data_IF_784804439494
#
_entry.id   IF_784804439494
#
_cell.length_a   1.000
_cell.length_b   1.000
_cell.length_c   1.000
_cell.angle_alpha   90.00
_cell.angle_beta   90.00
_cell.angle_gamma   90.00
#
_symmetry.space_group_name_H-M   'P 1'
#
loop_
_entity.id
_entity.type
_entity.pdbx_description
1 polymer ?
#
# COMPACT_ATOMS: atom_id res chain seq x y z
N UNK A 1 -27.16 65.73 1.37
CA UNK A 1 -27.73 64.57 0.81
C UNK A 1 -26.94 63.45 0.66
N UNK A 2 -26.34 62.79 1.42
CA UNK A 2 -25.41 61.85 1.51
C UNK A 2 -25.72 60.57 0.94
N UNK A 3 -26.25 60.01 -0.06
CA UNK A 3 -26.19 58.59 0.25
C UNK A 3 -25.52 57.05 0.62
N UNK A 4 -25.67 56.54 1.00
CA UNK A 4 -24.63 55.22 1.89
C UNK A 4 -24.67 54.45 0.50
N UNK A 5 -23.70 53.76 -0.38
CA UNK A 5 -23.35 53.11 -0.92
C UNK A 5 -23.86 51.69 -0.52
N UNK A 6 -24.34 50.61 -0.67
CA UNK A 6 -24.07 49.17 0.43
C UNK A 6 -22.87 48.44 -0.27
N UNK A 7 -22.16 48.24 0.96
CA UNK A 7 -20.90 47.75 0.80
C UNK A 7 -21.17 46.21 1.35
N UNK A 8 -22.53 45.31 0.62
CA UNK A 8 -22.61 43.84 1.34
C UNK A 8 -22.74 43.01 -0.18
N UNK A 9 -21.84 43.04 -0.71
CA UNK A 9 -22.31 42.18 -2.03
C UNK A 9 -20.58 41.44 -2.39
N UNK A 10 -19.50 41.35 -1.38
CA UNK A 10 -18.18 40.74 -1.57
C UNK A 10 -18.10 39.51 -0.90
N UNK A 11 -19.22 39.08 -0.17
CA UNK A 11 -19.05 37.91 0.56
C UNK A 11 -19.42 36.51 0.56
N UNK A 12 -19.75 36.39 -0.33
CA UNK A 12 -20.98 35.03 -1.58
C UNK A 12 -20.11 34.44 -2.35
N UNK A 13 -18.81 34.55 -2.88
CA UNK A 13 -17.86 33.74 -3.41
C UNK A 13 -16.92 32.71 -2.93
N UNK A 14 -16.71 32.40 -1.71
CA UNK A 14 -15.38 31.71 -1.45
C UNK A 14 -16.57 30.40 -0.29
N UNK A 15 -17.45 29.39 -1.27
CA UNK A 15 -16.71 28.06 -0.57
C UNK A 15 -16.82 26.86 -1.61
N UNK A 16 -16.28 26.85 -2.71
CA UNK A 16 -15.92 26.27 -3.93
C UNK A 16 -14.54 25.20 -3.95
N UNK A 17 -13.81 25.50 -2.45
CA UNK A 17 -12.42 25.01 -2.32
C UNK A 17 -12.04 23.76 -1.65
N UNK A 18 -13.22 23.46 -1.09
CA UNK A 18 -13.29 21.72 -0.34
C UNK A 18 -14.05 20.97 -1.10
N UNK A 19 -13.99 20.67 -2.46
CA UNK A 19 -14.35 19.94 -2.98
C UNK A 19 -13.23 19.28 -2.85
N UNK A 20 -13.32 17.46 -1.84
CA UNK A 20 -12.52 16.91 -1.51
C UNK A 20 -11.67 16.45 -2.47
N UNK A 21 -10.69 16.08 -2.03
CA UNK A 21 -9.34 15.30 -2.95
C UNK A 21 -10.14 13.78 -3.39
N UNK A 22 -11.15 13.52 -3.91
CA UNK A 22 -11.63 12.17 -4.73
C UNK A 22 -9.86 11.42 -4.89
N UNK A 23 -9.55 10.79 -4.19
CA UNK A 23 -8.48 10.11 -4.80
C UNK A 23 -7.95 9.62 -5.73
N UNK A 24 -7.34 9.97 -6.55
CA UNK A 24 -7.22 9.86 -8.22
C UNK A 24 -6.72 8.40 -8.10
N UNK A 25 -7.33 7.32 -8.71
CA UNK A 25 -7.09 5.44 -8.47
C UNK A 25 -6.18 5.52 -9.63
N UNK A 26 -5.56 4.51 -8.82
CA UNK A 26 -4.23 4.27 -9.63
C UNK A 26 -3.74 2.78 -10.60
N UNK A 27 -3.57 2.24 -11.03
CA UNK A 27 -3.48 0.56 -11.12
C UNK A 27 -2.11 0.11 -10.77
N UNK A 28 -2.24 -0.93 -10.43
CA UNK A 28 -1.20 -1.44 -10.60
C UNK A 28 -1.54 -3.21 -10.30
N UNK A 29 -0.53 -4.09 -10.63
CA UNK A 29 -0.60 -5.78 -10.60
C UNK A 29 0.73 -5.89 -9.07
N UNK A 30 -0.59 -6.92 -8.46
CA UNK A 30 0.07 -7.95 -7.36
C UNK A 30 1.37 -9.04 -8.11
N UNK A 31 2.68 -8.68 -7.79
CA UNK A 31 3.20 -9.73 -8.17
C UNK A 31 3.76 -10.61 -7.27
N UNK A 32 3.56 -10.71 -6.00
CA UNK A 32 4.37 -11.10 -5.00
C UNK A 32 2.59 -11.44 -3.64
N UNK A 33 3.35 -12.18 -2.75
CA UNK A 33 2.52 -12.20 -1.59
C UNK A 33 3.22 -13.22 -0.72
N UNK A 34 3.53 -12.93 0.51
CA UNK A 34 3.74 -13.61 1.62
C UNK A 34 3.26 -13.68 2.71
N UNK A 35 3.12 -14.51 4.14
CA UNK A 35 2.42 -13.75 5.37
C UNK A 35 3.79 -13.00 6.01
N UNK A 36 3.15 -12.20 6.31
CA UNK A 36 4.30 -10.96 7.59
C UNK A 36 3.79 -10.96 8.92
N UNK A 37 4.25 -10.20 9.61
CA UNK A 37 4.06 -9.50 10.83
C UNK A 37 2.85 -8.36 10.25
N UNK A 38 1.80 -8.48 11.52
CA UNK A 38 0.77 -7.38 11.15
C UNK A 38 1.13 -5.67 11.25
N UNK A 39 1.28 -5.02 10.99
CA UNK A 39 1.66 -3.65 11.24
C UNK A 39 0.58 -3.39 12.06
N UNK A 40 0.78 -3.00 13.39
CA UNK A 40 -0.28 -2.12 14.12
C UNK A 40 -1.20 -3.27 15.42
N UNK A 41 -0.63 -4.71 15.41
CA UNK A 41 -1.30 -5.29 16.19
C UNK A 41 -1.19 -5.65 17.61
N UNK A 42 0.21 -5.02 18.20
CA UNK A 42 0.70 -4.66 18.81
C UNK A 42 0.53 -3.68 19.98
N UNK A 43 -0.43 -3.53 20.74
CA UNK A 43 -0.51 -2.85 21.53
C UNK A 43 -2.14 -3.13 21.97
N UNK A 44 -2.40 -4.09 22.51
CA UNK A 44 -3.64 -4.44 23.31
C UNK A 44 -3.98 -3.38 24.14
N UNK A 45 -5.01 -2.76 24.28
CA UNK A 45 -5.53 -2.08 24.93
C UNK A 45 -5.59 -2.50 26.42
N UNK A 46 -5.34 -3.64 26.85
CA UNK A 46 -4.88 -4.30 28.29
C UNK A 46 -4.21 -3.87 29.13
N UNK A 47 -2.64 -3.56 28.12
CA UNK A 47 -1.64 -3.41 28.82
C UNK A 47 -1.92 -2.15 29.41
N UNK A 48 -2.48 -0.98 28.73
CA UNK A 48 -2.88 0.26 29.53
C UNK A 48 -3.71 0.59 30.76
N UNK A 49 -3.81 -1.03 31.27
CA UNK A 49 -4.81 -1.11 32.42
C UNK A 49 -3.53 -1.83 33.54
N UNK A 50 -2.59 -2.36 33.29
CA UNK A 50 -1.65 -2.78 34.03
C UNK A 50 -1.65 -4.24 34.15
N UNK A 51 -2.49 -4.91 33.33
CA UNK A 51 -2.82 -6.28 33.22
C UNK A 51 -1.92 -7.02 32.81
N UNK A 52 -1.63 -8.20 33.17
CA UNK A 52 -0.18 -9.24 32.41
C UNK A 52 -0.37 -9.09 30.92
N UNK A 53 1.11 -9.04 30.52
CA UNK A 53 1.36 -9.15 29.06
C UNK A 53 0.38 -10.51 28.43
N UNK A 54 -0.57 -10.69 27.66
CA UNK A 54 -0.73 -12.32 27.27
C UNK A 54 0.37 -12.02 25.94
N UNK A 55 0.93 -13.18 25.92
CA UNK A 55 1.93 -13.30 24.74
C UNK A 55 0.53 -13.59 23.95
N UNK A 56 0.25 -13.01 23.15
CA UNK A 56 -0.07 -13.13 21.64
C UNK A 56 0.98 -13.17 20.59
N UNK A 57 0.82 -14.40 20.47
CA UNK A 57 1.48 -15.23 19.44
C UNK A 57 1.09 -13.71 18.07
N UNK A 58 2.12 -12.91 16.94
CA UNK A 58 1.55 -12.58 16.16
C UNK A 58 0.70 -13.15 15.63
N UNK A 59 -0.57 -12.91 14.81
CA UNK A 59 -1.12 -13.50 14.16
C UNK A 59 -0.62 -13.05 12.53
N UNK A 60 -0.36 -13.61 11.70
CA UNK A 60 0.18 -13.09 10.44
C UNK A 60 -0.89 -12.84 9.48
N UNK A 61 -0.41 -11.91 8.93
CA UNK A 61 -1.48 -10.89 8.00
C UNK A 61 -0.32 -10.61 6.84
N UNK A 62 -1.00 -10.93 5.79
CA UNK A 62 -0.48 -11.09 4.04
C UNK A 62 -0.06 -9.19 3.56
N UNK A 63 1.12 -9.53 3.44
CA UNK A 63 2.49 -8.53 2.67
C UNK A 63 1.69 -9.05 1.36
N UNK A 64 1.90 -8.13 0.58
CA UNK A 64 1.46 -7.83 -0.68
C UNK A 64 2.55 -6.86 -1.64
N UNK A 65 3.68 -7.14 -2.65
CA UNK A 65 4.29 -6.44 -3.54
C UNK A 65 3.20 -5.81 -4.62
N UNK A 66 3.38 -4.90 -4.64
CA UNK A 66 1.93 -4.41 -5.71
C UNK A 66 3.30 -3.23 -7.08
N UNK A 67 2.88 -3.71 -8.16
CA UNK A 67 3.99 -2.86 -8.76
C UNK A 67 2.79 -1.84 -9.91
N UNK A 68 3.18 -0.50 -9.56
CA UNK A 68 2.58 0.67 -10.54
C UNK A 68 3.27 0.86 -11.86
N UNK A 69 2.83 2.24 -12.43
CA UNK A 69 3.67 2.23 -13.47
C UNK A 69 4.74 3.63 -12.88
N UNK A 70 5.16 3.87 -11.98
CA UNK A 70 6.19 4.57 -11.38
C UNK A 70 6.60 3.89 -9.53
N UNK A 71 5.71 3.36 -9.16
CA UNK A 71 6.51 2.76 -7.66
C UNK A 71 5.82 1.33 -7.45
N UNK A 72 6.67 0.85 -6.71
CA UNK A 72 6.22 -0.13 -6.05
C UNK A 72 5.98 -0.07 -4.59
N UNK A 73 5.14 -0.89 -4.22
CA UNK A 73 4.59 -0.43 -2.84
C UNK A 73 5.00 -2.22 -2.24
N UNK A 74 5.28 -1.99 -1.15
CA UNK A 74 5.15 -3.46 -0.38
C UNK A 74 4.02 -3.11 0.79
N UNK A 75 2.97 -3.53 0.63
CA UNK A 75 1.51 -3.43 2.07
C UNK A 75 1.38 -4.32 2.23
N UNK A 76 0.59 -4.06 3.67
CA UNK A 76 0.13 -4.71 4.40
C UNK A 76 -1.27 -5.14 5.02
N UNK A 77 -1.77 -6.26 5.02
CA UNK A 77 -3.21 -6.35 5.68
C UNK A 77 -2.95 -6.78 6.77
N UNK A 78 -4.69 -5.58 7.32
CA UNK A 78 -4.98 -5.28 8.75
C UNK A 78 -5.01 -6.49 9.53
N UNK A 79 -5.63 -7.69 8.52
CA UNK A 79 -6.58 -9.18 9.21
C UNK A 79 -6.10 -10.12 8.24
N UNK A 80 -5.49 -10.95 8.78
CA UNK A 80 -5.57 -12.18 8.08
C UNK A 80 -6.06 -12.84 7.19
N UNK A 81 -7.12 -12.37 6.68
CA UNK A 81 -8.32 -12.50 5.97
C UNK A 81 -8.57 -11.58 4.70
N UNK A 82 -7.37 -10.07 4.82
CA UNK A 82 -7.30 -8.94 3.89
C UNK A 82 -6.69 -10.10 2.55
N UNK A 83 -7.16 -10.63 1.71
CA UNK A 83 -6.83 -11.65 0.09
C UNK A 83 -7.04 -10.81 -0.85
N UNK A 84 -5.80 -10.41 -1.67
CA UNK A 84 -5.26 -9.48 -2.85
C UNK A 84 -5.32 -11.16 -3.72
N UNK A 85 -5.60 -11.26 -4.98
CA UNK A 85 -5.41 -12.20 -5.44
C UNK A 85 -4.29 -11.81 -6.67
N UNK A 86 -3.32 -12.72 -6.71
CA UNK A 86 -1.98 -12.78 -7.48
C UNK A 86 -2.25 -12.47 -9.12
N UNK A 87 -1.04 -11.54 -9.54
CA UNK A 87 -1.09 -11.53 -10.91
C UNK A 87 -2.45 -10.69 -11.61
N UNK A 88 -3.24 -9.98 -10.52
CA UNK A 88 -4.36 -9.32 -10.66
C UNK A 88 -4.01 -7.93 -10.46
N UNK A 89 -4.73 -7.24 -11.82
CA UNK A 89 -4.34 -5.87 -11.67
C UNK A 89 -5.72 -5.36 -10.79
N UNK A 90 -5.31 -4.65 -9.80
CA UNK A 90 -6.18 -3.76 -8.99
C UNK A 90 -6.05 -2.12 -9.29
N UNK A 91 -7.35 -1.86 -8.67
CA UNK A 91 -7.43 0.35 -8.44
C UNK A 91 -6.86 -0.11 -6.81
N UNK A 92 -6.51 1.31 -6.82
CA UNK A 92 -5.77 1.60 -5.79
C UNK A 92 -5.94 2.97 -5.54
N UNK A 93 -5.91 3.46 -4.48
CA UNK A 93 -5.80 5.15 -4.00
C UNK A 93 -4.82 5.33 -3.00
N UNK A 94 -4.45 5.73 -2.32
CA UNK A 94 -3.72 6.86 -1.09
C UNK A 94 -4.60 7.31 -0.35
N UNK A 95 -4.69 7.02 1.28
CA UNK A 95 -6.01 7.48 1.95
C UNK A 95 -4.76 7.65 3.28
N UNK A 96 -4.37 8.75 3.45
CA UNK A 96 -3.55 8.83 4.54
C UNK A 96 -2.06 8.40 3.73
N UNK A 97 -1.74 7.08 5.33
CA UNK A 97 -0.47 6.43 4.69
C UNK A 97 -1.20 5.08 4.84
N UNK A 98 -2.05 4.75 3.84
CA UNK A 98 -2.52 3.63 3.86
C UNK A 98 -2.85 3.60 2.03
N UNK A 99 -3.09 2.03 1.36
CA UNK A 99 -3.24 1.75 0.23
C UNK A 99 -5.14 1.77 0.57
N UNK A 100 -5.72 2.29 0.09
CA UNK A 100 -7.16 1.93 0.01
C UNK A 100 -7.28 1.24 -1.33
N UNK A 101 -7.32 -0.11 -1.17
CA UNK A 101 -7.68 -0.98 -2.65
C UNK A 101 -9.04 -1.72 -2.84
N UNK A 102 -9.30 -1.59 -3.93
CA UNK A 102 -10.71 -1.63 -5.08
C UNK A 102 -10.56 -3.15 -5.65
N UNK A 103 -10.38 -4.43 -4.90
CA UNK A 103 -10.38 -5.76 -5.60
C UNK A 103 -11.88 -6.44 -6.20
N UNK A 104 -11.71 -6.40 -7.46
CA UNK A 104 -13.03 -6.52 -8.55
C UNK A 104 -14.02 -5.24 -8.22
N UNK A 105 -14.67 -5.38 -9.03
CA UNK A 105 -15.94 -4.69 -8.91
C UNK A 105 -15.99 -4.18 -7.28
N UNK A 106 -16.04 -4.63 -6.36
CA UNK A 106 -16.33 -4.80 -5.19
C UNK A 106 -16.73 -3.11 -4.48
N UNK A 107 -18.02 -3.06 -4.04
CA UNK A 107 -17.79 -1.55 -3.52
C UNK A 107 -17.51 -0.99 -2.30
N UNK A 108 -16.59 -2.15 -1.76
CA UNK A 108 -15.80 -1.60 -0.82
C UNK A 108 -14.39 -1.25 -0.92
N UNK A 109 -13.89 -0.91 -0.32
CA UNK A 109 -12.24 -0.94 -0.53
C UNK A 109 -11.34 -1.46 0.74
N UNK A 110 -10.24 -2.56 0.54
CA UNK A 110 -9.62 -2.93 1.52
C UNK A 110 -8.32 -1.69 2.12
N UNK A 111 -8.44 -1.69 3.18
CA UNK A 111 -6.84 -0.98 3.47
C UNK A 111 -5.86 -1.68 4.01
N UNK A 112 -5.23 -1.38 3.11
CA UNK A 112 -3.46 -1.87 3.55
C UNK A 112 -2.26 -0.90 4.07
N UNK A 113 -1.93 -1.22 4.85
CA UNK A 113 -0.84 -0.31 5.86
C UNK A 113 0.59 -0.57 4.60
N UNK A 114 1.12 0.59 4.12
CA UNK A 114 2.10 1.12 3.53
C UNK A 114 2.94 0.46 4.40
N UNK A 115 4.25 -0.64 4.18
CA UNK A 115 5.44 -0.85 4.86
C UNK A 115 6.33 -0.57 4.01
N UNK A 116 6.95 -0.62 3.07
CA UNK A 116 7.99 0.14 1.92
C UNK A 116 7.54 0.71 0.83
N UNK A 117 8.20 1.46 0.47
CA UNK A 117 7.67 2.23 -1.14
C UNK A 117 9.09 2.55 -2.07
N UNK A 118 9.11 2.30 -3.23
CA UNK A 118 10.32 2.18 -3.97
C UNK A 118 10.20 2.45 -5.67
N UNK A 119 10.68 3.01 -6.18
CA UNK A 119 10.76 3.96 -7.93
C UNK A 119 10.98 2.80 -8.57
N UNK A 120 10.04 2.52 -9.36
CA UNK A 120 9.85 1.46 -10.41
C UNK A 120 11.38 1.43 -11.10
N UNK A 121 12.11 2.26 -11.09
CA UNK A 121 13.55 1.89 -12.24
C UNK A 121 14.48 1.18 -11.34
N UNK A 122 14.10 1.63 -10.00
CA UNK A 122 15.25 0.97 -9.02
C UNK A 122 14.94 -0.55 -8.76
N UNK A 123 13.79 -0.54 -8.34
CA UNK A 123 13.21 -1.73 -8.09
C UNK A 123 13.64 -2.99 -9.06
N UNK A 124 13.19 -2.39 -10.64
CA UNK A 124 13.17 -3.25 -11.93
C UNK A 124 14.81 -3.50 -12.12
N UNK A 125 15.81 -2.42 -11.68
CA UNK A 125 17.41 -2.52 -11.78
C UNK A 125 17.84 -4.18 -10.57
N UNK A 126 17.34 -3.59 -9.32
CA UNK A 126 17.23 -4.66 -8.78
C UNK A 126 16.89 -6.31 -9.25
N UNK A 127 15.68 -6.31 -9.47
CA UNK A 127 15.26 -7.60 -10.29
C UNK A 127 16.53 -7.82 -11.37
N UNK A 128 16.62 -6.90 -12.18
CA UNK A 128 17.36 -7.82 -13.18
C UNK A 128 19.32 -7.66 -12.76
N UNK A 129 19.65 -7.42 -11.68
CA UNK A 129 20.71 -7.90 -11.28
C UNK A 129 20.59 -9.08 -10.40
N UNK A 130 19.57 -9.80 -9.44
CA UNK A 130 19.16 -10.70 -9.19
C UNK A 130 19.19 -11.74 -10.16
N UNK A 131 18.63 -11.65 -11.08
CA UNK A 131 18.33 -12.69 -12.30
C UNK A 131 19.58 -13.00 -12.85
N UNK A 132 20.30 -12.22 -13.73
CA UNK A 132 21.73 -12.27 -14.26
C UNK A 132 22.51 -13.27 -12.75
N UNK A 133 22.83 -12.67 -11.63
CA UNK A 133 23.44 -13.48 -10.47
C UNK A 133 22.40 -14.91 -10.53
N UNK A 134 21.68 -15.48 -10.70
CA UNK A 134 20.76 -16.90 -10.66
C UNK A 134 21.25 -17.32 -11.89
N UNK A 135 21.12 -17.04 -13.05
CA UNK A 135 21.40 -17.66 -14.30
C UNK A 135 23.17 -18.28 -14.12
N UNK A 136 24.07 -17.25 -13.44
CA UNK A 136 25.69 -17.58 -13.25
C UNK A 136 25.69 -18.36 -12.84
N UNK A 137 24.33 -19.04 -11.54
CA UNK A 137 24.87 -19.84 -10.74
C UNK A 137 24.28 -21.32 -10.98
N UNK A 138 23.65 -21.09 -12.12
CA UNK A 138 23.17 -21.99 -12.36
C UNK A 138 24.16 -22.58 -14.04
N UNK A 139 24.54 -21.82 -14.29
CA UNK A 139 25.56 -22.05 -15.31
C UNK A 139 26.96 -22.89 -14.41
N UNK A 140 27.59 -22.25 -13.83
CA UNK A 140 28.68 -23.28 -12.69
C UNK A 140 27.71 -24.52 -12.10
N UNK A 141 26.92 -24.21 -11.59
CA UNK A 141 26.09 -25.76 -11.67
C UNK A 141 26.07 -26.89 -12.30
N UNK A 142 25.60 -26.65 -13.31
CA UNK A 142 25.69 -27.30 -14.83
C UNK A 142 27.34 -28.16 -15.04
N UNK A 143 28.41 -26.93 -15.32
CA UNK A 143 29.71 -27.45 -15.63
C UNK A 143 30.35 -28.17 -14.69
N UNK A 144 29.84 -28.22 -13.30
CA UNK A 144 30.63 -28.90 -11.89
C UNK A 144 29.86 -30.23 -12.34
N UNK A 145 28.63 -30.63 -12.50
CA UNK A 145 28.17 -31.95 -12.92
C UNK A 145 28.76 -32.71 -14.43
N UNK A 146 28.98 -32.06 -15.08
CA UNK A 146 29.84 -32.63 -16.49
C UNK A 146 30.88 -32.57 -15.99
N UNK A 147 31.78 -32.44 -15.35
CA UNK A 147 33.22 -32.90 -14.48
C UNK A 147 32.95 -34.38 -13.98
#
# INVERSE_FOLDING_TARGET
MSRPFPLILLFLSLPALLAGQIGIYQHGTVVRMHMGECIGAGHGFMVAFGGPPTPMSPEPCPEYTLVSDHVVFVVVGRMSNSLIPLAQTIDFRFHKNELAVRVDDAKHEAKFAIKEMTVRSDWDRVQRHIAERMKDSEDHESEVRLR
#
